data_IF_935912754516
#
_entry.id   IF_935912754516
#
_cell.length_a   1.000
_cell.length_b   1.000
_cell.length_c   1.000
_cell.angle_alpha   90.00
_cell.angle_beta   90.00
_cell.angle_gamma   90.00
#
_symmetry.space_group_name_H-M   'P 1'
#
loop_
_entity.id
_entity.type
_entity.pdbx_description
1 polymer ?
#
# COMPACT_ATOMS: atom_id res chain seq x y z
N UNK A 1 23.65 -5.14 -17.56
CA UNK A 1 23.09 -4.05 -17.93
C UNK A 1 21.81 -5.08 -18.97
N UNK A 2 20.80 -5.55 -17.99
CA UNK A 2 19.68 -5.33 -18.65
C UNK A 2 18.56 -4.39 -18.45
N UNK A 3 18.43 -4.30 -20.24
CA UNK A 3 17.65 -3.18 -20.70
C UNK A 3 16.14 -3.25 -19.98
N UNK A 4 15.95 -2.47 -19.24
CA UNK A 4 14.42 -2.04 -18.72
C UNK A 4 13.71 -2.58 -20.35
N UNK A 5 12.65 -3.34 -20.43
CA UNK A 5 12.03 -2.97 -21.86
C UNK A 5 11.42 -1.93 -21.93
N UNK A 6 11.90 -1.10 -23.08
CA UNK A 6 11.32 0.04 -23.53
C UNK A 6 9.98 -0.39 -23.40
N UNK A 7 9.36 1.17 -23.78
CA UNK A 7 7.81 0.87 -23.68
C UNK A 7 7.09 0.54 -25.19
N UNK A 8 8.07 0.93 -26.00
CA UNK A 8 8.23 0.76 -27.54
C UNK A 8 8.49 -1.16 -27.72
N UNK A 9 9.40 -1.97 -26.76
CA UNK A 9 9.57 -3.29 -26.70
C UNK A 9 7.89 -4.15 -26.50
N UNK A 10 7.04 -3.75 -25.35
CA UNK A 10 6.21 -4.24 -24.94
C UNK A 10 5.30 -4.02 -25.79
N UNK A 11 5.03 -3.07 -26.46
CA UNK A 11 4.07 -2.86 -28.41
C UNK A 11 4.64 -4.00 -29.12
N UNK A 12 5.73 -3.74 -29.18
CA UNK A 12 6.13 -4.93 -30.33
C UNK A 12 5.74 -6.45 -30.02
N UNK A 13 5.77 -6.61 -28.79
CA UNK A 13 5.77 -8.16 -28.13
C UNK A 13 4.20 -8.52 -27.99
N UNK A 14 3.44 -7.34 -28.01
CA UNK A 14 2.09 -7.65 -28.09
C UNK A 14 1.80 -8.02 -29.92
N UNK A 15 2.22 -6.95 -30.89
CA UNK A 15 2.11 -7.51 -31.76
C UNK A 15 2.66 -8.10 -32.44
N UNK A 16 4.10 -7.98 -32.51
CA UNK A 16 4.76 -9.75 -33.04
C UNK A 16 4.17 -10.71 -32.45
N UNK A 17 4.77 -11.44 -30.84
CA UNK A 17 4.36 -12.97 -30.25
C UNK A 17 2.81 -13.15 -29.44
N UNK A 18 2.22 -11.92 -29.38
CA UNK A 18 1.00 -12.27 -29.05
C UNK A 18 -0.57 -12.81 -30.17
N UNK A 19 -0.50 -11.24 -31.21
CA UNK A 19 -1.42 -10.70 -32.24
C UNK A 19 -0.96 -12.26 -33.29
N UNK A 20 0.01 -12.57 -33.47
CA UNK A 20 -0.02 -13.52 -34.96
C UNK A 20 -0.19 -14.64 -34.77
N UNK A 21 0.37 -14.96 -33.18
CA UNK A 21 0.24 -16.29 -32.57
C UNK A 21 -1.12 -16.98 -32.50
N UNK A 22 -2.22 -16.16 -32.14
CA UNK A 22 -3.71 -16.50 -31.92
C UNK A 22 -4.16 -16.68 -33.16
N UNK A 23 -4.83 -18.03 -33.22
CA UNK A 23 -5.49 -19.07 -34.07
C UNK A 23 -6.95 -17.78 -34.39
N UNK A 24 -7.29 -18.01 -35.69
CA UNK A 24 -8.59 -17.00 -36.20
C UNK A 24 -9.74 -17.32 -35.55
N UNK A 25 -9.70 -18.70 -35.50
CA UNK A 25 -11.44 -19.20 -34.44
C UNK A 25 -10.90 -19.01 -33.17
N UNK A 26 -9.92 -18.21 -32.31
CA UNK A 26 -9.87 -17.96 -31.37
C UNK A 26 -10.46 -16.85 -30.98
N UNK A 27 -10.85 -16.57 -30.13
CA UNK A 27 -10.55 -15.03 -29.31
C UNK A 27 -10.17 -14.80 -28.08
N UNK A 28 -9.54 -13.94 -28.06
CA UNK A 28 -8.50 -13.26 -26.83
C UNK A 28 -8.61 -12.04 -26.15
N UNK A 29 -9.24 -11.65 -25.18
CA UNK A 29 -9.87 -10.59 -23.97
C UNK A 29 -8.31 -10.31 -23.13
N UNK A 30 -7.95 -9.20 -23.46
CA UNK A 30 -6.87 -8.33 -22.92
C UNK A 30 -7.70 -7.50 -21.80
N UNK A 31 -7.57 -7.55 -20.58
CA UNK A 31 -8.20 -6.49 -19.64
C UNK A 31 -7.14 -6.19 -18.65
N UNK A 32 -6.68 -4.55 -19.03
CA UNK A 32 -5.48 -3.49 -18.23
C UNK A 32 -6.66 -3.13 -17.32
N UNK A 33 -6.24 -3.75 -15.82
CA UNK A 33 -6.92 -2.76 -14.91
C UNK A 33 -5.77 -1.46 -14.54
N UNK A 34 -6.38 -0.61 -13.85
CA UNK A 34 -6.17 0.59 -13.86
C UNK A 34 -4.60 1.08 -14.03
N UNK A 35 -4.47 1.06 -15.33
CA UNK A 35 -3.37 1.36 -15.90
C UNK A 35 -3.02 3.04 -15.31
N UNK A 36 -3.42 3.74 -14.76
CA UNK A 36 -3.22 4.96 -14.12
C UNK A 36 -2.38 4.48 -12.46
N UNK A 37 -1.95 3.44 -12.41
CA UNK A 37 -1.25 2.93 -11.26
C UNK A 37 0.29 2.48 -12.37
N UNK A 38 0.48 2.81 -13.54
CA UNK A 38 1.81 2.55 -14.11
C UNK A 38 2.43 3.49 -13.85
N UNK A 39 3.61 3.85 -14.43
CA UNK A 39 4.33 5.05 -13.76
C UNK A 39 4.09 5.90 -14.48
N UNK A 40 4.77 7.00 -14.64
CA UNK A 40 4.47 8.25 -15.42
C UNK A 40 4.87 8.07 -16.55
N UNK A 41 6.34 7.39 -17.21
CA UNK A 41 6.77 7.48 -18.61
C UNK A 41 5.47 6.39 -19.45
N UNK A 42 4.75 5.71 -18.85
CA UNK A 42 3.43 4.59 -19.39
C UNK A 42 2.26 5.96 -19.91
N UNK A 43 2.26 6.75 -19.43
CA UNK A 43 1.01 7.61 -19.30
C UNK A 43 0.76 7.88 -20.62
N UNK A 44 1.54 7.82 -21.76
CA UNK A 44 1.63 8.55 -23.22
C UNK A 44 0.87 7.46 -23.87
N UNK A 45 0.85 6.02 -23.25
CA UNK A 45 -0.09 4.78 -23.97
C UNK A 45 0.67 4.42 -24.81
N UNK A 46 1.58 4.92 -25.57
CA UNK A 46 2.56 4.89 -26.49
C UNK A 46 2.79 2.86 -26.76
N UNK A 47 2.45 2.74 -25.52
CA UNK A 47 3.06 1.23 -25.32
C UNK A 47 1.69 0.22 -26.37
N UNK A 48 0.75 0.67 -26.22
CA UNK A 48 -0.82 -0.03 -26.31
C UNK A 48 -0.94 -0.13 -27.79
N UNK A 49 -0.99 -1.18 -28.19
CA UNK A 49 -1.05 -0.95 -29.61
C UNK A 49 -2.55 -0.02 -30.17
N UNK A 50 -2.18 0.31 -31.39
CA UNK A 50 -2.94 1.13 -32.34
C UNK A 50 -4.21 0.22 -32.90
N UNK A 51 -4.02 -0.99 -33.03
CA UNK A 51 -4.75 -2.06 -34.13
C UNK A 51 -4.49 -3.28 -33.50
N UNK A 52 -5.67 -3.94 -33.27
CA UNK A 52 -6.09 -5.41 -32.73
C UNK A 52 -6.70 -5.96 -33.52
N UNK A 53 -6.44 -7.67 -34.04
CA UNK A 53 -6.93 -8.39 -34.69
C UNK A 53 -8.27 -8.38 -34.55
N UNK A 54 -9.49 -8.91 -35.34
CA UNK A 54 -10.88 -8.70 -35.19
C UNK A 54 -11.39 -10.14 -34.17
N UNK A 55 -10.67 -10.82 -33.80
CA UNK A 55 -10.72 -11.93 -32.36
C UNK A 55 -9.81 -11.35 -31.51
N UNK A 56 -9.42 -10.09 -31.33
CA UNK A 56 -9.10 -9.86 -29.55
C UNK A 56 -9.43 -8.34 -29.52
N UNK A 57 -9.45 -8.41 -28.37
CA UNK A 57 -10.25 -7.36 -27.66
C UNK A 57 -9.56 -6.58 -26.44
N UNK A 58 -9.66 -5.50 -26.18
CA UNK A 58 -8.56 -5.03 -25.28
C UNK A 58 -9.48 -3.68 -24.58
N UNK A 59 -9.67 -4.44 -23.04
CA UNK A 59 -10.62 -3.37 -21.61
C UNK A 59 -9.46 -2.86 -21.27
N UNK A 60 -9.56 -1.25 -21.05
CA UNK A 60 -8.49 -0.57 -20.21
C UNK A 60 -9.36 -0.06 -19.17
N UNK A 61 -9.37 -0.03 -17.96
CA UNK A 61 -9.72 1.43 -17.12
C UNK A 61 -8.65 2.23 -16.45
N UNK A 62 -9.13 3.28 -16.25
CA UNK A 62 -8.09 4.19 -15.59
C UNK A 62 -8.79 5.34 -14.77
N UNK A 63 -8.26 6.53 -14.19
CA UNK A 63 -8.92 7.62 -13.68
C UNK A 63 -9.53 8.62 -14.83
N UNK A 64 -10.53 9.64 -15.11
CA UNK A 64 -10.78 10.32 -15.66
C UNK A 64 -9.81 11.30 -15.68
N UNK A 65 -9.53 11.78 -14.82
CA UNK A 65 -8.31 13.34 -14.33
C UNK A 65 -7.41 12.74 -13.93
N UNK A 66 -6.53 11.93 -14.47
CA UNK A 66 -5.05 11.60 -14.07
C UNK A 66 -4.28 11.32 -15.16
N UNK A 67 -2.84 12.12 -15.21
CA UNK A 67 -2.14 12.43 -16.09
C UNK A 67 -1.74 11.75 -16.90
N UNK A 68 -3.35 12.98 -18.13
CA UNK A 68 -3.69 12.86 -19.56
C UNK A 68 -3.52 11.51 -20.04
N UNK A 69 -4.22 10.35 -19.02
CA UNK A 69 -4.35 8.88 -19.49
C UNK A 69 -5.58 8.55 -20.52
N UNK A 70 -6.32 9.41 -19.58
CA UNK A 70 -7.88 9.18 -20.87
C UNK A 70 -7.84 10.16 -22.21
N UNK A 71 -7.22 11.35 -22.28
CA UNK A 71 -6.73 11.96 -23.41
C UNK A 71 -5.74 11.09 -24.25
N UNK A 72 -4.71 10.66 -24.05
CA UNK A 72 -3.64 9.83 -24.90
C UNK A 72 -4.66 8.44 -25.21
N UNK A 73 -5.50 7.78 -24.64
CA UNK A 73 -6.19 7.06 -25.36
C UNK A 73 -7.27 7.34 -26.05
N UNK A 74 -8.23 8.34 -26.11
CA UNK A 74 -8.60 9.00 -26.91
C UNK A 74 -8.35 9.12 -28.54
N UNK A 75 -6.59 10.14 -28.28
CA UNK A 75 -6.14 10.06 -29.24
C UNK A 75 -5.84 8.45 -30.17
N UNK A 76 -5.36 7.67 -29.20
CA UNK A 76 -4.91 6.31 -29.98
C UNK A 76 -6.17 5.36 -30.47
N UNK A 77 -7.13 5.92 -30.33
CA UNK A 77 -8.22 5.42 -30.17
C UNK A 77 -9.10 5.94 -31.62
N UNK A 78 -8.35 6.92 -32.08
CA UNK A 78 -9.12 7.61 -33.33
C UNK A 78 -10.54 8.69 -32.42
N UNK A 79 -10.78 8.41 -31.03
CA UNK A 79 -11.68 8.69 -30.90
C UNK A 79 -12.14 10.44 -31.07
N UNK A 80 -13.36 10.13 -32.08
CA UNK A 80 -14.12 11.24 -32.18
C UNK A 80 -15.74 11.54 -31.79
N UNK A 81 -16.06 12.54 -31.11
CA UNK A 81 -17.05 13.08 -30.41
C UNK A 81 -18.20 13.35 -31.26
N UNK A 82 -17.95 13.97 -32.16
CA UNK A 82 -19.39 13.93 -33.13
C UNK A 82 -19.40 12.87 -34.05
N UNK A 83 -18.59 11.69 -33.71
CA UNK A 83 -19.12 10.63 -34.59
C UNK A 83 -20.61 9.65 -34.05
N UNK A 84 -21.08 9.62 -34.16
CA UNK A 84 -22.43 9.25 -33.68
C UNK A 84 -22.41 7.97 -33.77
N UNK A 85 -21.83 7.39 -34.59
CA UNK A 85 -22.27 5.66 -35.52
C UNK A 85 -21.33 4.75 -34.52
N UNK A 86 -20.08 4.98 -33.95
CA UNK A 86 -18.92 4.08 -33.20
C UNK A 86 -18.50 4.09 -32.02
N UNK A 87 -18.51 5.53 -31.72
CA UNK A 87 -17.50 5.89 -30.28
C UNK A 87 -18.23 5.53 -29.45
N UNK A 88 -19.52 5.79 -28.86
CA UNK A 88 -20.28 6.23 -27.42
C UNK A 88 -20.37 4.55 -26.68
N UNK A 89 -20.08 3.59 -27.63
CA UNK A 89 -19.51 2.30 -26.87
C UNK A 89 -18.09 2.08 -26.32
N UNK A 90 -17.40 3.36 -26.55
CA UNK A 90 -16.15 2.67 -26.51
C UNK A 90 -15.69 2.99 -25.08
N UNK A 91 -16.14 4.13 -24.51
CA UNK A 91 -16.00 4.70 -23.56
C UNK A 91 -17.19 4.52 -22.37
N UNK A 92 -16.80 3.76 -21.39
CA UNK A 92 -18.11 3.31 -20.22
C UNK A 92 -17.64 4.25 -18.49
N UNK A 93 -18.31 5.24 -18.70
CA UNK A 93 -17.91 6.29 -17.51
C UNK A 93 -18.68 5.69 -16.19
N UNK A 94 -17.65 4.82 -15.21
CA UNK A 94 -18.25 4.68 -14.23
C UNK A 94 -18.79 5.59 -13.13
N UNK A 95 -19.83 5.82 -12.50
CA UNK A 95 -20.41 6.85 -12.36
C UNK A 95 -20.69 6.75 -10.45
N UNK A 96 -20.23 7.33 -9.77
CA UNK A 96 -20.90 6.77 -7.85
C UNK A 96 -21.87 6.19 -7.75
N UNK A 97 -22.32 5.49 -6.63
CA UNK A 97 -23.57 4.71 -6.42
C UNK A 97 -24.56 6.15 -6.27
N UNK A 98 -25.48 5.36 -6.74
CA UNK A 98 -26.93 5.70 -6.37
C UNK A 98 -27.23 5.35 -5.22
N UNK A 99 -28.08 6.84 -4.35
CA UNK A 99 -28.67 6.32 -2.93
C UNK A 99 -29.31 5.35 -3.15
N UNK A 100 -30.16 4.78 -4.26
CA UNK A 100 -31.15 3.51 -3.58
C UNK A 100 -30.54 2.52 -4.03
N UNK A 101 -29.30 2.45 -4.57
CA UNK A 101 -27.64 0.92 -4.46
C UNK A 101 -27.27 1.50 -3.50
N UNK A 102 -26.76 2.67 -3.14
CA UNK A 102 -25.96 1.72 -1.56
C UNK A 102 -27.16 1.48 -0.49
N UNK A 103 -28.61 1.93 -0.05
CA UNK A 103 -28.92 1.21 0.82
C UNK A 103 -29.31 -0.05 0.51
N UNK A 104 -29.64 -0.60 -0.86
CA UNK A 104 -29.33 -2.26 -0.81
C UNK A 104 -28.21 -2.54 -0.08
N UNK A 105 -27.47 -2.25 -0.88
CA UNK A 105 -25.64 -2.79 -0.85
C UNK A 105 -25.71 -2.59 0.50
N UNK A 106 -25.53 -1.85 1.62
CA UNK A 106 -25.57 -1.46 3.05
C UNK A 106 -26.26 -2.22 3.60
N UNK A 107 -27.51 -2.47 3.17
CA UNK A 107 -28.32 -3.21 4.42
C UNK A 107 -28.00 -4.85 4.16
N UNK A 108 -27.82 -5.17 2.62
CA UNK A 108 -27.16 -6.46 2.62
C UNK A 108 -26.01 -6.80 3.43
N UNK A 109 -24.93 -6.13 3.46
CA UNK A 109 -24.00 -6.31 4.31
C UNK A 109 -23.78 -6.19 6.05
N UNK A 110 -24.90 -5.00 6.49
CA UNK A 110 -24.93 -5.39 7.64
C UNK A 110 -25.80 -6.55 8.21
N UNK A 111 -27.29 -6.94 6.89
CA UNK A 111 -27.12 -7.95 7.59
C UNK A 111 -26.48 -9.23 7.98
N UNK A 112 -25.54 -9.56 6.90
CA UNK A 112 -24.38 -10.85 6.79
C UNK A 112 -23.92 -10.49 8.00
N UNK A 113 -23.34 -9.27 8.42
CA UNK A 113 -22.66 -9.05 9.75
C UNK A 113 -23.44 -9.23 11.27
N UNK A 114 -24.97 -9.52 10.92
CA UNK A 114 -25.79 -9.32 12.13
C UNK A 114 -26.05 -7.89 12.83
N UNK A 115 -25.72 -6.55 11.96
CA UNK A 115 -25.54 -5.77 12.29
C UNK A 115 -26.70 -4.40 12.30
N UNK A 116 -27.21 -3.32 13.02
CA UNK A 116 -28.40 -2.81 12.40
C UNK A 116 -28.16 -1.31 11.74
N UNK A 117 -29.15 -0.67 11.02
CA UNK A 117 -28.55 0.24 9.95
C UNK A 117 -28.62 1.43 11.08
N UNK A 118 -27.52 2.05 10.28
CA UNK A 118 -27.20 3.42 11.01
C UNK A 118 -27.73 4.49 9.73
N UNK A 119 -29.02 4.97 8.92
CA UNK A 119 -28.92 6.00 8.12
C UNK A 119 -28.89 7.31 7.74
N UNK A 120 -28.56 7.39 9.10
CA UNK A 120 -27.67 8.88 9.25
C UNK A 120 -26.59 9.40 8.40
N UNK A 121 -25.59 8.22 8.36
CA UNK A 121 -24.83 8.59 8.13
C UNK A 121 -24.29 9.01 6.20
N UNK A 122 -25.15 8.12 5.79
CA UNK A 122 -25.25 8.32 4.31
C UNK A 122 -26.52 9.57 3.99
N UNK A 123 -27.67 9.68 4.49
CA UNK A 123 -28.33 10.83 3.75
C UNK A 123 -28.26 12.14 3.79
N UNK A 124 -26.73 12.38 4.14
CA UNK A 124 -26.32 13.65 3.84
C UNK A 124 -25.59 14.21 2.19
N UNK A 125 -25.54 13.30 1.71
CA UNK A 125 -24.81 12.41 0.54
C UNK A 125 -24.89 12.53 -0.87
N UNK A 126 -24.36 13.06 -1.61
CA UNK A 126 -24.44 13.31 -3.28
C UNK A 126 -24.12 12.30 -4.05
N UNK A 127 -23.18 11.71 -3.42
CA UNK A 127 -22.06 10.85 -4.41
C UNK A 127 -21.21 9.93 -3.23
N UNK A 128 -21.47 8.57 -3.64
CA UNK A 128 -21.54 7.45 -2.68
C UNK A 128 -20.28 6.80 -3.57
N UNK A 129 -18.66 6.60 -3.21
CA UNK A 129 -17.92 5.85 -4.15
C UNK A 129 -17.85 4.31 -3.04
N UNK A 130 -18.00 3.31 -4.06
CA UNK A 130 -17.99 2.14 -3.06
C UNK A 130 -16.65 1.74 -2.48
N UNK A 131 -15.50 2.48 -2.43
CA UNK A 131 -14.47 2.12 -1.51
C UNK A 131 -15.00 3.52 -0.16
N UNK A 132 -15.71 3.74 -0.75
CA UNK A 132 -16.38 5.12 1.02
C UNK A 132 -16.74 4.37 1.35
N UNK A 133 -18.24 3.75 0.82
CA UNK A 133 -19.40 2.89 1.44
C UNK A 133 -18.44 1.39 2.20
N UNK A 134 -17.39 1.00 1.63
CA UNK A 134 -16.72 -0.49 2.47
C UNK A 134 -15.82 0.41 3.52
N UNK A 135 -15.50 1.66 3.86
CA UNK A 135 -14.76 2.11 4.78
C UNK A 135 -15.53 2.53 5.89
N UNK A 136 -16.39 3.11 5.51
CA UNK A 136 -18.05 3.08 6.69
C UNK A 136 -18.61 2.18 7.37
N UNK A 137 -18.45 0.74 6.26
CA UNK A 137 -19.07 -0.08 7.03
C UNK A 137 -18.16 -1.14 7.60
N UNK A 138 -17.15 -1.06 7.21
CA UNK A 138 -15.87 -1.56 8.14
C UNK A 138 -15.50 -0.46 9.47
N UNK A 139 -15.48 0.55 9.66
CA UNK A 139 -15.67 0.88 10.90
C UNK A 139 -16.92 1.23 12.07
N UNK A 140 -18.19 0.95 11.42
CA UNK A 140 -19.47 0.70 11.62
C UNK A 140 -19.12 -0.55 12.53
N UNK A 141 -18.69 -1.28 11.95
CA UNK A 141 -18.79 -2.61 12.07
C UNK A 141 -18.14 -3.03 13.44
N UNK A 142 -17.11 -2.34 13.83
CA UNK A 142 -16.70 -2.60 14.82
C UNK A 142 -17.04 -2.30 16.21
N UNK A 143 -18.50 -1.56 15.77
CA UNK A 143 -18.61 -0.59 17.04
C UNK A 143 -19.26 -1.43 17.98
N UNK A 144 -19.73 -1.21 19.20
CA UNK A 144 -20.62 -2.03 20.29
C UNK A 144 -21.77 -1.69 20.19
N UNK A 145 -22.84 -2.41 20.85
CA UNK A 145 -24.26 -1.57 20.89
C UNK A 145 -24.35 -0.28 21.39
N UNK A 146 -23.82 -0.07 22.51
CA UNK A 146 -23.28 1.24 23.18
C UNK A 146 -22.70 2.43 22.77
N UNK A 147 -21.97 2.25 22.28
CA UNK A 147 -21.42 3.39 21.48
C UNK A 147 -21.90 4.06 20.45
N UNK A 148 -21.58 5.45 21.01
CA UNK A 148 -22.44 6.67 20.23
C UNK A 148 -21.59 6.72 18.96
N UNK A 149 -22.53 7.35 18.14
CA UNK A 149 -22.20 7.90 17.09
C UNK A 149 -21.05 9.14 17.12
N UNK A 150 -19.82 8.86 17.01
CA UNK A 150 -19.05 10.16 17.14
C UNK A 150 -19.09 11.01 15.98
N UNK A 151 -19.47 12.42 16.36
CA UNK A 151 -19.34 13.56 15.92
C UNK A 151 -18.40 13.98 14.49
N UNK A 152 -17.03 13.52 14.49
CA UNK A 152 -16.50 13.20 13.85
C UNK A 152 -16.92 12.51 12.54
N UNK A 153 -17.47 11.40 12.98
CA UNK A 153 -17.84 10.63 11.67
C UNK A 153 -19.01 11.02 10.55
N UNK A 154 -19.90 11.89 11.30
CA UNK A 154 -21.29 12.22 10.63
C UNK A 154 -20.53 13.22 9.42
N UNK A 155 -19.11 13.69 9.95
CA UNK A 155 -18.43 15.05 9.16
C UNK A 155 -17.28 13.97 7.82
N UNK A 156 -17.04 12.83 7.98
CA UNK A 156 -16.43 12.30 7.27
C UNK A 156 -17.03 12.48 5.46
N UNK A 157 -16.61 13.32 4.43
CA UNK A 157 -17.11 13.40 3.56
C UNK A 157 -16.35 12.53 1.97
N UNK A 158 -15.25 12.58 2.15
CA UNK A 158 -14.24 11.96 0.90
C UNK A 158 -13.84 10.64 1.44
N UNK A 159 -13.38 9.86 0.89
CA UNK A 159 -12.57 8.58 1.05
C UNK A 159 -11.11 8.78 1.98
N UNK A 160 -10.85 9.97 1.92
CA UNK A 160 -9.45 10.45 2.13
C UNK A 160 -9.64 10.73 4.10
N UNK A 161 -10.82 10.80 4.62
CA UNK A 161 -11.71 11.70 5.57
C UNK A 161 -11.59 10.42 6.37
N UNK A 162 -12.28 9.18 5.71
CA UNK A 162 -12.37 8.21 6.11
C UNK A 162 -11.41 7.36 6.35
N UNK A 163 -10.37 7.02 5.34
CA UNK A 163 -9.32 6.32 5.90
C UNK A 163 -8.03 7.25 7.00
N UNK A 164 -8.22 8.83 7.05
CA UNK A 164 -7.64 9.60 8.22
C UNK A 164 -7.97 9.02 9.40
N UNK A 165 -9.66 8.92 9.48
CA UNK A 165 -10.34 8.67 10.88
C UNK A 165 -9.78 7.23 10.91
N UNK A 166 -10.16 6.24 10.52
CA UNK A 166 -9.68 4.83 10.16
C UNK A 166 -7.94 4.84 11.22
N UNK A 167 -7.22 5.51 10.54
CA UNK A 167 -5.64 5.59 10.90
C UNK A 167 -5.52 6.09 12.20
N UNK A 168 -6.08 7.10 12.62
CA UNK A 168 -6.67 7.93 13.72
C UNK A 168 -6.96 6.51 14.82
N UNK A 169 -8.14 5.63 15.09
CA UNK A 169 -8.64 4.84 15.94
C UNK A 169 -7.56 4.08 15.96
N UNK A 170 -6.93 3.45 15.21
CA UNK A 170 -5.66 2.11 15.01
C UNK A 170 -4.74 2.84 15.71
N UNK A 171 -4.27 4.09 15.59
CA UNK A 171 -3.41 5.11 16.18
C UNK A 171 -3.30 4.77 17.54
N UNK A 172 -4.67 5.18 17.89
CA UNK A 172 -4.73 5.17 19.79
C UNK A 172 -5.27 3.12 19.95
N UNK A 173 -4.96 2.29 19.35
CA UNK A 173 -5.58 1.10 19.88
C UNK A 173 -4.01 0.52 19.55
N UNK A 174 -3.09 0.76 19.11
CA UNK A 174 -1.89 0.68 19.32
C UNK A 174 -0.89 1.42 19.48
N UNK A 175 0.74 1.37 19.35
CA UNK A 175 1.42 1.84 20.02
C UNK A 175 1.45 2.99 18.72
N UNK A 176 1.31 4.29 19.17
CA UNK A 176 1.10 5.28 17.94
C UNK A 176 2.57 5.62 17.12
N UNK A 177 3.49 5.30 17.65
CA UNK A 177 5.16 5.50 17.13
C UNK A 177 5.62 4.55 15.92
N UNK A 178 4.88 3.28 16.68
CA UNK A 178 5.09 2.08 15.96
C UNK A 178 3.92 1.88 15.35
N UNK A 179 3.37 2.22 15.18
CA UNK A 179 2.09 2.12 13.62
C UNK A 179 2.61 3.22 12.78
N UNK A 180 2.28 4.39 13.25
CA UNK A 180 3.34 5.48 12.48
C UNK A 180 4.40 5.17 11.57
N UNK A 181 5.28 4.35 12.57
CA UNK A 181 6.63 4.03 11.31
C UNK A 181 6.06 2.87 10.65
N UNK A 182 5.22 2.02 11.44
CA UNK A 182 4.79 1.10 9.76
C UNK A 182 4.39 1.04 8.67
N UNK A 183 3.30 1.97 9.38
CA UNK A 183 2.50 3.23 7.64
C UNK A 183 3.69 4.04 6.83
N UNK A 184 5.11 4.85 7.53
CA UNK A 184 5.88 5.14 7.08
C UNK A 184 6.78 4.05 5.83
N UNK A 185 7.48 2.87 6.51
CA UNK A 185 7.94 2.25 6.21
C UNK A 185 7.57 1.29 5.03
N UNK A 186 5.63 1.22 5.14
CA UNK A 186 5.38 0.21 3.78
C UNK A 186 4.83 0.68 2.87
N UNK A 187 4.89 2.54 2.94
CA UNK A 187 4.64 3.73 2.46
C UNK A 187 5.43 4.14 1.14
N UNK A 188 7.00 3.57 1.84
CA UNK A 188 8.14 4.44 1.16
C UNK A 188 9.23 3.14 0.49
N UNK A 189 8.51 2.54 0.26
CA UNK A 189 9.34 1.05 -0.06
C UNK A 189 8.14 1.03 -1.57
N UNK A 190 9.04 0.87 -2.94
CA UNK A 190 8.34 1.54 -4.34
C UNK A 190 7.42 0.10 -4.62
N UNK A 191 7.77 -0.85 -4.31
CA UNK A 191 6.95 -2.36 -4.85
C UNK A 191 6.51 -2.75 -3.32
N UNK A 192 6.60 -2.25 -2.29
CA UNK A 192 6.39 -3.06 -1.52
C UNK A 192 7.41 -3.38 -0.31
N UNK A 193 7.18 -3.95 1.11
CA UNK A 193 7.99 -4.73 1.66
C UNK A 193 7.44 -6.36 1.90
N UNK A 194 8.64 -6.82 2.30
CA UNK A 194 8.46 -8.20 2.87
C UNK A 194 7.94 -8.21 4.25
N UNK A 195 7.13 -9.35 4.72
CA UNK A 195 7.11 -9.35 6.34
C UNK A 195 8.21 -9.37 7.20
N UNK A 196 9.09 -10.21 7.19
CA UNK A 196 10.70 -9.93 7.95
C UNK A 196 11.40 -8.55 7.53
N UNK A 197 11.25 -8.25 6.55
CA UNK A 197 11.77 -6.63 6.63
C UNK A 197 11.17 -5.39 6.95
N UNK A 198 9.75 -6.17 7.16
CA UNK A 198 8.78 -4.84 8.12
C UNK A 198 9.46 -5.22 9.28
N UNK A 199 9.12 -5.65 10.25
CA UNK A 199 10.19 -6.46 11.24
C UNK A 199 11.24 -5.93 11.17
N UNK A 200 12.39 -6.18 10.91
CA UNK A 200 13.50 -5.88 10.80
C UNK A 200 14.20 -4.39 10.94
N UNK A 201 13.05 -3.49 9.91
CA UNK A 201 13.35 -1.97 9.83
C UNK A 201 12.74 -1.65 11.32
N UNK A 202 11.67 -2.02 11.24
CA UNK A 202 11.03 -1.63 12.68
C UNK A 202 11.84 -1.76 14.03
N UNK A 203 12.70 -2.99 13.75
CA UNK A 203 13.36 -3.36 14.83
C UNK A 203 14.51 -2.45 14.87
N UNK A 204 14.97 -1.97 13.68
CA UNK A 204 16.29 -0.68 13.54
C UNK A 204 16.08 0.69 13.98
N UNK A 205 14.13 0.51 14.46
CA UNK A 205 13.96 1.95 14.22
C UNK A 205 14.24 2.09 16.14
N UNK A 206 15.12 3.07 16.68
CA UNK A 206 15.70 3.47 18.12
C UNK A 206 14.03 3.58 18.77
N UNK A 207 13.25 4.91 18.00
CA UNK A 207 12.20 5.41 18.42
C UNK A 207 11.30 4.50 18.83
N UNK A 208 10.76 3.58 17.84
CA UNK A 208 10.09 2.60 17.89
C UNK A 208 10.13 1.80 18.77
N UNK A 209 11.71 1.07 19.34
CA UNK A 209 12.03 0.46 20.11
C UNK A 209 12.04 0.75 22.19
N UNK A 210 12.38 2.02 21.90
CA UNK A 210 12.06 3.35 22.94
C UNK A 210 10.52 3.18 22.91
N UNK A 211 9.91 3.01 22.34
CA UNK A 211 8.14 3.39 22.74
C UNK A 211 7.62 2.34 23.12
N UNK A 212 8.07 0.94 22.17
CA UNK A 212 7.42 -0.20 23.10
C UNK A 212 7.87 -0.56 24.03
N UNK A 213 9.20 -0.61 24.87
CA UNK A 213 9.89 -1.07 25.76
C UNK A 213 10.44 0.50 26.94
N UNK A 214 9.32 0.78 27.35
CA UNK A 214 9.45 1.61 28.02
C UNK A 214 9.80 1.58 29.61
N UNK A 215 9.76 0.36 30.24
CA UNK A 215 9.58 0.07 31.71
C UNK A 215 10.63 -1.22 31.70
N UNK A 216 11.54 -1.47 30.82
CA UNK A 216 12.64 -2.76 30.96
C UNK A 216 13.71 -2.96 29.79
N UNK A 217 14.94 -2.80 29.79
CA UNK A 217 15.39 -3.32 28.54
C UNK A 217 15.31 -4.65 28.53
N UNK A 218 15.06 -5.27 27.38
CA UNK A 218 15.13 -6.64 26.79
C UNK A 218 16.40 -7.21 26.59
N UNK A 219 16.50 -8.36 26.83
CA UNK A 219 17.99 -9.18 26.68
C UNK A 219 17.98 -8.69 24.92
N UNK A 220 17.18 -9.49 24.48
CA UNK A 220 16.99 -9.35 22.43
C UNK A 220 16.29 -8.48 22.14
N UNK A 221 17.04 -6.80 21.73
CA UNK A 221 16.28 -5.65 21.61
C UNK A 221 16.00 -5.20 20.12
N UNK A 222 14.99 -6.80 19.94
CA UNK A 222 13.88 -7.15 18.61
C UNK A 222 12.34 -6.39 19.04
N UNK A 223 11.84 -5.96 17.72
CA UNK A 223 10.32 -5.77 17.91
C UNK A 223 9.70 -7.39 17.90
N UNK A 224 8.66 -7.39 19.41
CA UNK A 224 7.81 -8.31 19.60
C UNK A 224 7.18 -9.10 18.33
N UNK A 225 7.33 -9.84 17.69
CA UNK A 225 6.84 -9.69 16.01
C UNK A 225 4.81 -9.99 16.12
N UNK A 226 4.65 -10.01 17.66
CA UNK A 226 2.52 -10.48 17.99
C UNK A 226 2.65 -8.77 18.19
N UNK A 227 3.29 -7.51 18.35
CA UNK A 227 2.50 -6.23 17.77
C UNK A 227 2.68 -5.66 15.85
N UNK A 228 3.38 -6.39 15.75
CA UNK A 228 3.23 -6.13 14.12
C UNK A 228 1.90 -7.16 13.88
N UNK A 229 2.00 -8.27 13.94
CA UNK A 229 0.54 -9.09 13.32
C UNK A 229 -0.39 -8.94 14.01
N UNK A 230 -0.79 -8.05 15.47
CA UNK A 230 -1.45 -7.39 15.53
C UNK A 230 -2.23 -6.01 14.62
N UNK A 231 -1.00 -5.84 14.09
CA UNK A 231 -1.28 -4.22 13.49
C UNK A 231 -1.84 -4.78 11.64
N UNK A 232 -1.30 -6.04 11.62
CA UNK A 232 -1.68 -6.73 10.25
C UNK A 232 -2.92 -7.05 10.30
N UNK A 233 -3.37 -7.86 11.76
CA UNK A 233 -4.75 -8.38 11.27
C UNK A 233 -5.52 -7.20 11.13
N UNK A 234 -5.60 -5.93 12.30
CA UNK A 234 -6.44 -4.42 11.91
C UNK A 234 -6.59 -4.11 10.81
N UNK A 235 -5.54 -4.04 9.87
CA UNK A 235 -5.42 -3.52 8.16
C UNK A 235 -5.44 -4.68 7.04
N UNK A 236 -5.89 -5.47 7.27
CA UNK A 236 -6.03 -7.02 6.59
C UNK A 236 -6.94 -6.59 5.43
N UNK A 237 -8.06 -5.45 5.84
CA UNK A 237 -8.71 -5.55 4.24
C UNK A 237 -8.35 -4.65 3.25
N UNK A 238 -6.97 -3.55 4.12
CA UNK A 238 -6.30 -2.40 3.25
C UNK A 238 -5.13 -2.27 2.47
N UNK A 239 -4.50 -4.13 3.02
CA UNK A 239 -3.22 -4.63 2.81
C UNK A 239 -3.14 -5.91 1.29
N UNK A 240 -2.84 -5.99 0.88
CA UNK A 240 -2.52 -6.72 0.01
C UNK A 240 -1.35 -7.84 -0.47
N UNK A 241 -1.01 -9.03 0.03
CA UNK A 241 0.12 -9.46 -0.89
C UNK A 241 0.42 -9.26 -2.09
N UNK A 242 1.51 -9.34 -2.59
CA UNK A 242 1.91 -9.80 -3.65
C UNK A 242 3.40 -10.05 -4.41
N UNK A 243 3.60 -11.01 -4.89
CA UNK A 243 4.81 -11.58 -5.67
C UNK A 243 5.51 -10.26 -6.75
N UNK A 244 6.31 -9.89 -5.69
CA UNK A 244 7.28 -9.34 -6.68
C UNK A 244 9.16 -9.59 -6.43
N UNK A 245 9.38 -10.48 -7.89
CA UNK A 245 10.78 -10.76 -7.58
C UNK A 245 10.95 -12.32 -6.69
N UNK A 246 9.70 -13.29 -7.20
CA UNK A 246 9.37 -14.16 -6.11
C UNK A 246 9.42 -14.23 -4.64
N UNK A 247 9.37 -12.64 -4.39
CA UNK A 247 9.56 -12.76 -3.52
C UNK A 247 8.00 -11.99 -2.67
N UNK A 248 7.33 -12.56 -1.50
CA UNK A 248 5.84 -12.16 -1.05
C UNK A 248 6.12 -10.81 -0.38
N UNK A 249 5.75 -9.73 -0.49
CA UNK A 249 6.00 -8.33 -0.20
C UNK A 249 4.23 -7.86 0.20
N UNK A 250 4.22 -6.99 1.17
CA UNK A 250 3.07 -5.94 1.51
C UNK A 250 2.53 -5.03 0.59
N UNK A 251 1.87 -4.61 0.29
CA UNK A 251 1.12 -3.79 -0.53
C UNK A 251 -0.06 -2.90 0.02
N UNK A 252 -0.28 -1.84 -0.17
CA UNK A 252 -1.58 -1.38 -0.35
C UNK A 252 -2.36 -1.55 -1.23
N UNK A 253 -3.68 -2.31 -0.61
CA UNK A 253 -4.78 -2.90 -1.63
C UNK A 253 -5.13 -1.37 -2.45
N UNK A 254 -5.75 -0.23 -2.04
CA UNK A 254 -6.03 0.37 -2.61
C UNK A 254 -4.78 1.91 -3.05
N UNK A 255 -4.74 2.68 -3.90
CA UNK A 255 -3.29 3.68 -4.02
C UNK A 255 -4.03 4.82 -3.29
N UNK A 256 -5.52 5.53 -2.31
CA UNK A 256 -5.68 6.12 -1.80
C UNK A 256 -5.08 6.02 -0.24
N UNK A 257 -4.43 5.07 -0.18
CA UNK A 257 -4.31 5.06 1.45
C UNK A 257 -2.33 5.20 1.05
N UNK A 258 -1.85 4.90 -0.06
CA UNK A 258 -0.56 5.60 -0.28
C UNK A 258 -0.47 7.21 0.07
N UNK A 259 -1.34 7.94 -1.21
CA UNK A 259 -2.27 9.18 -1.20
C UNK A 259 -1.92 9.79 0.57
N UNK A 260 -2.87 8.79 0.92
CA UNK A 260 -3.16 9.49 2.31
C UNK A 260 -1.94 9.52 3.97
N UNK A 261 -1.67 8.47 3.69
CA UNK A 261 0.10 8.24 4.28
C UNK A 261 0.97 9.15 3.88
N UNK A 262 1.28 9.49 2.07
CA UNK A 262 2.00 10.53 1.85
C UNK A 262 1.53 11.96 2.21
N UNK A 263 0.63 12.39 2.09
CA UNK A 263 0.14 13.82 2.64
C UNK A 263 0.29 13.76 4.41
N UNK A 264 -0.35 12.85 5.07
CA UNK A 264 -0.41 12.98 6.18
C UNK A 264 0.58 12.44 7.31
N UNK A 265 1.30 11.84 6.82
CA UNK A 265 2.35 11.42 7.67
C UNK A 265 3.82 11.61 7.39
N UNK A 266 4.29 11.05 5.88
CA UNK A 266 5.75 11.01 4.82
C UNK A 266 6.07 12.82 4.59
N UNK A 267 5.09 13.49 4.07
CA UNK A 267 5.32 15.11 3.93
C UNK A 267 5.67 15.92 5.21
N UNK A 268 4.94 15.55 6.43
CA UNK A 268 4.95 16.04 8.16
C UNK A 268 6.18 15.45 8.25
N UNK A 269 6.91 14.93 8.13
CA UNK A 269 8.18 14.23 8.55
C UNK A 269 9.19 15.02 8.44
N UNK A 270 9.73 15.87 10.06
CA UNK A 270 10.89 16.38 9.99
C UNK A 270 12.23 16.35 9.15
N UNK A 271 12.99 16.41 9.53
CA UNK A 271 14.32 16.23 8.49
C UNK A 271 14.80 14.91 9.11
N UNK A 272 14.89 14.92 10.60
CA UNK A 272 15.46 14.14 11.51
C UNK A 272 15.14 12.87 10.95
N UNK A 273 13.73 12.84 11.18
CA UNK A 273 12.87 11.80 11.14
C UNK A 273 13.09 11.13 10.11
N UNK A 274 12.65 11.65 8.62
CA UNK A 274 13.27 11.69 7.39
C UNK A 274 14.88 10.57 7.68
N UNK A 275 16.15 11.13 8.10
CA UNK A 275 16.72 10.86 7.98
C UNK A 275 16.64 9.55 9.12
N UNK A 276 16.10 8.97 9.91
CA UNK A 276 16.04 8.05 10.51
C UNK A 276 15.14 6.67 9.78
N UNK A 277 14.14 7.28 8.78
CA UNK A 277 13.35 6.24 8.14
C UNK A 277 14.02 5.75 6.90
N UNK A 278 14.77 6.58 6.56
CA UNK A 278 15.03 6.32 5.17
C UNK A 278 16.57 5.82 5.60
N UNK A 279 17.54 6.10 6.45
CA UNK A 279 18.91 5.99 7.05
C UNK A 279 18.41 4.25 7.77
N UNK A 280 17.29 3.93 8.11
CA UNK A 280 16.96 2.39 8.98
C UNK A 280 16.95 1.56 7.21
N UNK A 281 16.21 2.12 6.82
CA UNK A 281 15.89 1.17 5.47
C UNK A 281 17.43 1.18 4.59
N UNK A 282 18.25 1.71 4.25
CA UNK A 282 19.51 1.96 3.62
C UNK A 282 20.02 0.57 4.95
N UNK A 283 20.06 1.19 5.56
CA UNK A 283 20.89 0.19 6.97
C UNK A 283 20.25 -1.69 7.01
N UNK A 284 18.93 -1.63 6.52
CA UNK A 284 18.48 -3.15 6.26
C UNK A 284 19.03 -3.44 4.83
N UNK A 285 19.17 -3.01 4.34
CA UNK A 285 19.44 -3.55 2.87
C UNK A 285 21.22 -3.80 2.90
N UNK A 286 21.90 -2.88 3.24
CA UNK A 286 23.53 -2.52 3.72
C UNK A 286 23.57 -3.77 4.37
N UNK A 287 22.44 -4.20 4.99
CA UNK A 287 23.18 -5.31 6.56
C UNK A 287 24.03 -4.58 7.16
N UNK A 288 23.92 -3.62 7.57
CA UNK A 288 24.76 -2.73 8.17
C UNK A 288 25.15 -3.42 9.90
N UNK A 289 24.01 -3.79 10.51
CA UNK A 289 23.33 -4.52 11.78
C UNK A 289 23.58 -5.78 11.44
N UNK A 290 23.91 -6.86 10.65
CA UNK A 290 23.80 -7.72 10.62
C UNK A 290 24.79 -8.51 11.33
N UNK A 291 24.21 -9.06 12.82
CA UNK A 291 25.59 -10.08 13.46
C UNK A 291 26.16 -9.09 14.39
N UNK A 292 25.59 -7.69 14.04
CA UNK A 292 26.57 -6.58 14.98
C UNK A 292 25.59 -5.97 16.35
N UNK A 293 26.15 -5.27 17.14
CA UNK A 293 25.06 -4.34 18.26
C UNK A 293 25.06 -3.18 17.62
N UNK A 294 23.84 -2.79 17.46
CA UNK A 294 23.58 -1.25 17.15
C UNK A 294 23.09 -0.64 18.88
N UNK A 295 24.40 0.54 18.42
CA UNK A 295 24.29 1.80 19.78
C UNK A 295 22.97 1.85 20.00
N UNK A 296 22.68 2.80 20.83
CA UNK A 296 21.13 3.25 21.58
C UNK A 296 21.56 3.82 23.08
N UNK A 297 21.01 5.28 22.82
CA UNK A 297 21.22 5.76 24.03
C UNK A 297 19.93 5.62 24.90
N UNK A 298 20.03 5.37 26.00
CA UNK A 298 18.52 5.05 27.29
C UNK A 298 18.70 6.47 27.41
N UNK A 299 17.48 7.58 27.33
CA UNK A 299 17.17 8.55 28.07
C UNK A 299 16.48 8.37 29.07
N UNK A 300 15.72 7.67 29.50
CA UNK A 300 15.00 7.60 31.06
C UNK A 300 15.63 7.54 32.25
N UNK A 301 15.90 8.36 32.91
CA UNK A 301 16.53 8.36 33.99
C UNK A 301 16.02 6.80 35.32
N UNK A 302 15.21 6.79 34.85
CA UNK A 302 14.73 5.43 36.21
C UNK A 302 15.28 4.03 35.25
N UNK A 303 15.31 3.57 33.78
CA UNK A 303 15.87 2.99 32.99
C UNK A 303 17.98 2.95 33.71
N UNK A 304 18.40 3.83 33.14
CA UNK A 304 19.56 4.32 33.47
C UNK A 304 19.86 4.42 34.86
N UNK A 305 19.26 4.67 35.43
CA UNK A 305 19.32 4.07 37.43
C UNK A 305 18.98 2.75 37.90
N UNK A 306 18.66 1.91 37.40
CA UNK A 306 18.23 0.53 37.43
C UNK A 306 18.99 -0.58 36.54
N UNK A 307 19.49 -0.12 35.93
CA UNK A 307 20.70 -1.24 34.81
C UNK A 307 22.14 -0.28 35.08
N UNK A 308 22.29 0.52 36.04
CA UNK A 308 23.57 1.42 36.47
C UNK A 308 24.42 1.93 34.69
N UNK A 309 23.74 2.34 34.43
CA UNK A 309 24.36 3.15 32.88
C UNK A 309 24.73 4.29 32.81
N UNK A 310 25.01 5.01 34.42
CA UNK A 310 25.14 5.86 34.28
C UNK A 310 26.73 6.44 33.39
N UNK A 311 27.45 5.77 33.82
CA UNK A 311 28.94 5.67 33.51
C UNK A 311 29.17 5.66 32.14
N UNK A 312 27.95 4.93 31.35
CA UNK A 312 27.97 4.79 29.80
C UNK A 312 27.17 6.48 29.26
N UNK A 313 26.82 7.08 30.14
CA UNK A 313 25.90 8.25 29.29
C UNK A 313 24.58 7.40 28.97
N UNK A 314 24.31 6.42 29.76
CA UNK A 314 23.12 5.91 28.92
C UNK A 314 23.20 5.16 27.82
N UNK A 315 24.18 4.79 27.48
CA UNK A 315 24.83 4.21 26.03
C UNK A 315 24.58 2.65 26.28
N UNK A 316 24.05 2.10 25.14
CA UNK A 316 23.88 0.20 25.12
C UNK A 316 23.72 -0.15 23.64
N UNK A 317 24.89 -1.38 23.80
CA UNK A 317 24.66 -1.90 21.95
C UNK A 317 24.15 -3.26 22.61
N UNK A 318 22.83 -3.38 21.68
CA UNK A 318 22.03 -4.60 21.81
C UNK A 318 21.85 -5.04 19.99
N UNK A 319 22.17 -6.42 20.09
CA UNK A 319 22.02 -7.36 18.59
C UNK A 319 20.28 -7.32 18.64
N UNK A 320 20.05 -6.61 16.89
CA UNK A 320 18.68 -6.82 16.72
C UNK A 320 18.18 -8.17 15.47
N UNK A 321 18.84 -8.81 15.47
CA UNK A 321 18.93 -9.88 15.22
C UNK A 321 17.88 -9.89 13.77
N UNK A 322 18.59 -9.17 13.32
CA UNK A 322 17.88 -8.68 11.48
C UNK A 322 18.68 -9.87 10.87
N UNK A 323 17.14 -10.29 10.18
CA UNK A 323 17.42 -11.43 8.83
C UNK A 323 18.54 -11.08 7.38
N UNK A 324 18.69 -12.16 7.10
CA UNK A 324 19.97 -11.84 5.94
C UNK A 324 19.08 -10.92 4.74
N UNK A 325 19.60 -9.93 4.27
CA UNK A 325 19.22 -9.82 2.75
C UNK A 325 19.96 -10.03 1.71
N UNK A 326 20.15 -11.36 1.13
CA UNK A 326 21.31 -11.80 0.29
C UNK A 326 20.94 -11.71 -0.89
N UNK A 327 22.38 -10.92 -1.51
CA UNK A 327 22.39 -10.99 -3.12
C UNK A 327 21.30 -11.82 -3.97
N UNK A 328 21.70 -13.28 -3.66
CA UNK A 328 20.99 -14.26 -4.42
C UNK A 328 19.86 -15.09 -3.47
N UNK A 329 19.36 -15.01 -4.08
CA UNK A 329 18.17 -16.82 -3.20
C UNK A 329 18.36 -17.50 -4.38
N UNK A 330 18.33 -18.63 -3.81
CA UNK A 330 18.47 -20.13 -3.99
C UNK A 330 17.31 -20.50 -3.61
N UNK A 331 16.10 -21.50 -4.48
CA UNK A 331 14.91 -21.89 -4.59
C UNK A 331 15.43 -23.39 -4.07
N UNK A 332 14.90 -24.50 -3.89
CA UNK A 332 14.90 -26.07 -3.31
C UNK A 332 15.20 -26.46 -4.60
N UNK A 333 15.41 -26.07 -5.52
CA UNK A 333 15.76 -26.55 -6.87
C UNK A 333 17.03 -26.15 -7.30
N UNK A 334 17.48 -25.10 -6.79
CA UNK A 334 18.96 -24.80 -6.90
C UNK A 334 18.79 -23.49 -8.15
N UNK A 335 17.57 -22.80 -8.32
CA UNK A 335 17.57 -21.69 -9.05
C UNK A 335 17.94 -20.48 -8.26
N UNK A 336 19.27 -19.66 -9.35
CA UNK A 336 19.49 -18.25 -8.33
C UNK A 336 18.70 -17.74 -8.97
N UNK A 337 18.44 -16.56 -8.07
CA UNK A 337 17.51 -15.19 -7.99
C UNK A 337 18.46 -14.26 -7.43
N UNK A 338 18.52 -13.21 -8.30
CA UNK A 338 18.88 -12.14 -7.85
C UNK A 338 17.82 -11.48 -7.22
N UNK A 339 17.81 -10.55 -5.73
CA UNK A 339 17.47 -9.93 -4.87
C UNK A 339 17.82 -8.39 -5.29
N UNK A 340 16.52 -8.03 -6.64
CA UNK A 340 16.73 -6.42 -7.29
C UNK A 340 16.46 -5.63 -5.95
N UNK A 341 15.31 -5.63 -4.71
CA UNK A 341 15.11 -4.78 -3.92
C UNK A 341 16.14 -4.27 -3.40
N UNK A 342 17.73 -4.93 -3.23
CA UNK A 342 18.98 -4.60 -2.30
C UNK A 342 19.33 -3.66 -3.50
N UNK A 343 19.07 -3.68 -4.76
CA UNK A 343 20.13 -2.41 -5.54
C UNK A 343 19.21 -1.30 -6.11
N UNK A 344 17.41 -1.48 -5.83
CA UNK A 344 16.62 -0.51 -6.51
C UNK A 344 15.56 0.23 -5.26
N UNK A 345 15.67 -0.32 -4.18
CA UNK A 345 14.94 0.00 -3.05
C UNK A 345 16.20 1.11 -2.12
#
# INVERSE_FOLDING_TARGET
>A
MDICPDILQLRHQLETNLFLNIPENEYLIIQLDSIDQLETDAYDCQWLPKFFPKNVKCIVSTLPDYGDILSNLKIIINYDPLSIENTQNLLVLVVPFEASTVDIVFNNWLQMKQRSFIRQLMEVRTEILPLFMKLIFDIISTWHSYDSIDDQLKTLCHVDDCIRYLFNQLQKKHNSILFHRALCYMTACRNGIGQNELEDVLSLDNNVLKSVFQHYIPPVRRLPGILWTRIRNDLDEYITEKEIDDSSVIYWYHRRFIEVVNAQYISKLSIDERKIIFGNMVDLYKEAWKGKNKPIKIDDPKLVGKYDLKESNGEIHANRFITSQPIEFVDVNGHVQFNKRKLNE
#
